data_IF_224555976836
#
_entry.id   IF_224555976836
#
_cell.length_a   1.000
_cell.length_b   1.000
_cell.length_c   1.000
_cell.angle_alpha   90.00
_cell.angle_beta   90.00
_cell.angle_gamma   90.00
#
_symmetry.space_group_name_H-M   'P 1'
#
loop_
_entity.id
_entity.type
_entity.pdbx_description
1 polymer ?
#
# COMPACT_ATOMS: atom_id res chain seq x y z
N UNK A 1 6.89 25.21 15.55
CA UNK A 1 7.24 24.71 16.39
C UNK A 1 8.50 24.92 17.40
N UNK A 2 9.01 24.41 18.24
CA UNK A 2 10.44 24.66 19.01
C UNK A 2 11.17 23.47 18.53
N UNK A 3 10.57 22.83 17.64
CA UNK A 3 11.53 21.53 17.10
C UNK A 3 11.27 21.21 15.79
N UNK A 4 11.99 21.44 14.61
CA UNK A 4 11.78 21.06 13.44
C UNK A 4 11.88 19.63 12.97
N UNK A 5 12.69 19.25 13.41
CA UNK A 5 12.72 17.11 13.48
C UNK A 5 13.28 16.85 14.43
N UNK A 6 11.81 15.42 14.30
CA UNK A 6 11.12 14.34 14.42
C UNK A 6 12.15 13.03 14.77
N UNK A 7 12.83 12.65 15.14
CA UNK A 7 13.64 11.50 14.82
C UNK A 7 12.89 10.16 15.76
N UNK A 8 11.80 9.28 15.13
CA UNK A 8 11.38 8.13 15.77
C UNK A 8 11.40 6.75 15.41
N UNK A 9 10.72 6.01 15.88
CA UNK A 9 10.18 4.76 15.63
C UNK A 9 8.93 4.72 14.80
N UNK A 10 8.44 3.21 14.12
CA UNK A 10 7.10 3.24 13.38
C UNK A 10 6.14 3.61 14.78
N UNK A 11 6.40 3.84 15.64
CA UNK A 11 5.14 3.75 17.08
C UNK A 11 4.55 5.44 16.73
N UNK A 12 5.05 6.43 15.57
CA UNK A 12 4.21 7.45 15.38
C UNK A 12 3.42 7.11 14.47
N UNK A 13 2.88 6.12 14.21
CA UNK A 13 1.74 5.52 13.30
C UNK A 13 0.17 5.25 14.26
N UNK A 14 0.55 4.94 15.84
CA UNK A 14 -0.46 4.93 16.57
C UNK A 14 -1.18 6.10 17.22
N UNK A 15 -0.74 7.46 16.76
CA UNK A 15 -1.31 8.78 17.57
C UNK A 15 -0.82 10.00 17.54
N UNK A 16 0.23 9.45 16.76
CA UNK A 16 1.30 11.63 16.66
C UNK A 16 0.57 12.22 15.62
N UNK A 17 -0.11 12.54 15.56
CA UNK A 17 -0.31 13.74 14.73
C UNK A 17 0.25 15.07 14.42
N UNK A 18 1.18 15.15 13.49
CA UNK A 18 1.68 16.08 13.78
C UNK A 18 1.70 17.07 12.10
N UNK A 19 0.46 18.29 12.72
CA UNK A 19 -0.35 19.26 11.26
C UNK A 19 0.96 19.81 10.01
N UNK A 20 1.63 20.12 11.07
CA UNK A 20 2.79 20.88 10.40
C UNK A 20 3.98 20.40 9.79
N UNK A 21 3.73 18.85 9.61
CA UNK A 21 5.18 17.91 9.30
C UNK A 21 4.75 17.13 7.27
N UNK A 22 5.38 18.00 6.63
CA UNK A 22 5.02 17.72 5.08
C UNK A 22 6.07 17.04 4.55
N UNK A 23 6.90 16.60 5.55
CA UNK A 23 8.33 15.75 4.94
C UNK A 23 8.46 14.42 5.11
N UNK A 24 8.13 13.51 5.15
CA UNK A 24 8.71 12.31 5.97
C UNK A 24 9.43 11.09 5.04
N UNK A 25 10.64 10.80 5.64
CA UNK A 25 11.78 10.16 5.67
C UNK A 25 11.61 9.02 6.06
N UNK A 26 11.78 7.76 5.52
CA UNK A 26 11.86 6.64 6.00
C UNK A 26 12.70 5.63 5.78
N UNK A 27 13.96 5.41 6.72
CA UNK A 27 14.99 4.56 6.68
C UNK A 27 14.24 3.17 6.20
N UNK A 28 15.25 2.52 5.78
CA UNK A 28 14.69 0.77 5.22
C UNK A 28 13.70 0.57 5.16
N UNK A 29 13.10 1.20 4.41
CA UNK A 29 11.81 1.27 3.46
C UNK A 29 11.53 -0.33 3.05
N UNK A 30 12.71 -1.28 2.62
CA UNK A 30 12.49 -2.70 2.23
C UNK A 30 12.04 -3.62 3.52
N UNK A 31 12.23 -2.95 4.76
CA UNK A 31 12.01 -4.13 5.89
C UNK A 31 10.40 -3.62 5.92
N UNK A 32 9.53 -2.99 5.51
CA UNK A 32 8.07 -2.94 6.07
C UNK A 32 7.14 -3.72 5.09
N UNK A 33 5.82 -3.44 5.31
CA UNK A 33 4.82 -4.20 4.62
C UNK A 33 3.78 -2.61 3.82
N UNK A 34 3.92 -3.17 2.84
CA UNK A 34 3.00 -2.40 1.54
C UNK A 34 2.44 -1.07 2.53
N UNK A 35 1.08 -1.94 3.73
CA UNK A 35 0.31 -1.01 4.35
C UNK A 35 0.51 -0.47 5.34
N UNK A 36 1.78 -0.56 6.18
CA UNK A 36 2.21 0.46 6.90
C UNK A 36 3.13 1.50 6.42
N UNK A 37 4.18 1.34 5.21
CA UNK A 37 4.50 2.22 4.22
C UNK A 37 3.31 3.44 3.83
N UNK A 38 2.25 2.54 3.34
CA UNK A 38 0.99 3.70 2.78
C UNK A 38 0.43 4.39 4.17
N UNK A 39 0.28 3.81 5.44
CA UNK A 39 -0.28 4.19 6.62
C UNK A 39 0.70 5.74 7.00
N UNK A 40 2.36 5.64 6.76
CA UNK A 40 3.11 6.41 6.99
C UNK A 40 3.15 7.72 6.16
N UNK A 41 2.64 7.45 5.06
CA UNK A 41 2.69 7.87 4.01
C UNK A 41 1.37 8.88 4.30
N UNK A 42 0.22 8.61 4.85
CA UNK A 42 -0.81 9.40 4.65
C UNK A 42 -0.90 10.56 6.35
N UNK A 43 0.32 10.35 6.92
CA UNK A 43 0.60 11.13 8.11
C UNK A 43 1.00 12.30 7.83
N UNK A 44 1.54 12.81 6.54
CA UNK A 44 2.01 14.15 5.64
C UNK A 44 0.59 14.46 4.96
N UNK A 45 1.33 15.53 4.60
CA UNK A 45 0.43 15.90 3.49
C UNK A 45 -1.14 16.87 3.85
N UNK A 46 -1.47 16.88 4.82
CA UNK A 46 -2.74 17.55 5.17
C UNK A 46 -3.46 18.80 4.80
N UNK A 47 -2.41 19.67 5.18
CA UNK A 47 -2.31 20.90 4.06
C UNK A 47 -2.47 21.25 3.04
N UNK A 48 -2.59 22.44 2.23
CA UNK A 48 -2.33 23.04 0.87
C UNK A 48 -1.09 22.85 0.28
N UNK A 49 -0.16 22.50 1.19
CA UNK A 49 0.99 22.76 0.85
C UNK A 49 1.70 21.44 0.16
N UNK A 50 2.58 20.99 -0.94
CA UNK A 50 3.06 19.79 -1.54
C UNK A 50 3.17 19.07 -0.27
N UNK A 51 3.23 18.36 -0.06
CA UNK A 51 4.07 17.18 1.20
C UNK A 51 4.99 16.16 0.12
N UNK A 52 6.13 15.70 0.89
CA UNK A 52 7.07 14.80 0.27
C UNK A 52 7.62 13.55 1.21
N UNK A 53 7.33 12.18 0.84
CA UNK A 53 7.43 11.14 1.37
C UNK A 53 9.18 10.73 0.37
N UNK A 54 9.98 10.56 1.18
CA UNK A 54 11.43 9.60 0.91
C UNK A 54 11.57 8.10 1.77
N UNK A 55 11.27 7.50 0.36
CA UNK A 55 11.61 5.59 1.07
C UNK A 55 12.90 5.39 0.55
N UNK A 56 14.26 5.24 1.82
CA UNK A 56 15.20 4.61 1.47
C UNK A 56 15.88 3.34 1.64
N UNK A 57 16.76 2.86 0.75
CA UNK A 57 16.98 1.72 0.24
C UNK A 57 18.51 1.53 0.91
N UNK A 58 19.42 0.48 1.46
CA UNK A 58 20.60 0.76 1.61
C UNK A 58 21.09 1.04 0.55
N UNK A 59 22.60 1.19 0.34
CA UNK A 59 22.76 1.79 -1.11
C UNK A 59 23.66 0.36 -1.27
N UNK A 60 23.21 -0.77 -2.40
CA UNK A 60 24.11 -1.33 -3.17
C UNK A 60 23.32 -2.86 -2.24
N UNK A 61 21.78 -2.33 -1.50
CA UNK A 61 21.51 -3.64 -0.96
C UNK A 61 20.63 -3.99 -2.29
N UNK A 62 20.65 -5.64 -2.86
CA UNK A 62 19.42 -6.45 -3.76
C UNK A 62 18.03 -6.56 -2.55
N UNK A 63 17.42 -5.73 -4.08
CA UNK A 63 16.10 -5.58 -3.26
C UNK A 63 15.49 -7.21 -3.24
N UNK A 64 14.30 -7.98 -2.40
CA UNK A 64 13.78 -8.52 -2.77
C UNK A 64 13.14 -8.50 -4.14
N UNK A 65 12.55 -9.26 -4.38
CA UNK A 65 11.36 -9.50 -5.60
C UNK A 65 9.79 -8.97 -4.98
N UNK A 66 9.77 -9.26 -3.82
CA UNK A 66 8.65 -8.61 -2.89
C UNK A 66 8.76 -7.56 -2.06
N UNK A 67 9.71 -7.03 -1.71
CA UNK A 67 10.19 -5.68 -0.92
C UNK A 67 10.24 -5.15 -2.39
N UNK A 68 10.82 -5.08 -3.67
CA UNK A 68 10.56 -4.31 -4.86
C UNK A 68 9.24 -4.25 -5.55
N UNK A 69 8.37 -5.04 -5.51
CA UNK A 69 7.05 -5.04 -5.67
C UNK A 69 6.58 -3.86 -4.66
N UNK A 70 6.61 -4.77 -3.21
CA UNK A 70 5.68 -3.19 -2.46
C UNK A 70 6.35 -1.86 -2.88
N UNK A 71 7.43 -1.60 -2.76
CA UNK A 71 7.79 0.01 -3.19
C UNK A 71 7.48 0.16 -4.85
N UNK A 72 7.40 -0.52 -5.98
CA UNK A 72 6.91 0.29 -7.19
C UNK A 72 5.40 0.45 -6.66
N UNK A 73 4.70 -0.72 -5.94
CA UNK A 73 2.79 -0.25 -5.89
C UNK A 73 2.87 1.02 -5.06
N UNK A 74 3.58 1.53 -3.72
CA UNK A 74 3.49 2.58 -3.30
C UNK A 74 3.72 3.44 -4.00
N UNK A 75 4.45 3.72 -4.95
CA UNK A 75 5.03 5.01 -5.79
C UNK A 75 3.60 4.81 -6.67
N UNK A 76 3.45 3.99 -7.45
CA UNK A 76 2.16 3.35 -8.22
C UNK A 76 0.95 4.19 -7.61
N UNK A 77 0.34 4.20 -6.57
CA UNK A 77 -1.00 4.35 -5.98
C UNK A 77 -0.36 6.24 -5.30
N UNK A 78 -0.09 6.72 -5.85
CA UNK A 78 0.05 8.19 -5.03
C UNK A 78 -1.49 9.29 -4.94
N UNK A 79 -2.40 8.91 -5.48
CA UNK A 79 -3.75 9.44 -4.67
C UNK A 79 -4.44 9.49 -3.81
N UNK A 80 -4.85 9.98 -3.35
CA UNK A 80 -5.81 10.20 -1.95
C UNK A 80 -7.08 8.95 -2.65
N UNK A 81 -7.25 7.89 -1.68
CA UNK A 81 -8.39 7.15 -1.91
C UNK A 81 -8.22 5.93 -2.80
N UNK A 82 -6.54 5.84 -2.49
CA UNK A 82 -5.82 4.51 -3.60
C UNK A 82 -6.00 3.41 -2.28
N UNK A 83 -6.36 3.36 -1.11
CA UNK A 83 -6.31 2.56 0.00
C UNK A 83 -7.02 1.43 -0.41
N UNK A 84 -8.12 1.08 -0.99
CA UNK A 84 -8.45 -0.48 -1.73
C UNK A 84 -7.36 -0.88 -2.46
N UNK A 85 -6.93 -0.12 -3.78
CA UNK A 85 -6.30 -0.70 -4.09
C UNK A 85 -4.51 -0.81 -3.94
N UNK A 86 -4.35 -0.24 -3.17
CA UNK A 86 -3.07 -0.70 -2.10
C UNK A 86 -3.41 -2.48 -1.09
N UNK A 87 -4.60 -1.94 -0.48
CA UNK A 87 -4.62 -3.37 -0.14
C UNK A 87 -4.97 -4.97 -0.93
N UNK A 88 -5.55 -4.60 -2.22
CA UNK A 88 -5.10 -5.49 -2.80
C UNK A 88 -4.10 -6.12 -3.98
N UNK A 89 -3.39 -4.87 -3.93
CA UNK A 89 -1.88 -5.12 -4.39
C UNK A 89 -1.02 -6.25 -3.21
N UNK A 90 -1.14 -5.32 -2.29
CA UNK A 90 -0.73 -6.05 -0.64
C UNK A 90 -0.88 -7.43 -0.65
N UNK A 91 -2.43 -7.87 -0.88
CA UNK A 91 -2.81 -9.42 -0.72
C UNK A 91 -2.63 -9.92 -2.01
N UNK A 92 -2.20 -9.65 -3.47
CA UNK A 92 -1.54 -9.87 -4.03
C UNK A 92 -0.09 -10.36 -3.82
N UNK A 93 0.50 -9.68 -3.50
CA UNK A 93 1.86 -9.28 -3.25
C UNK A 93 1.89 -10.48 -1.97
N UNK A 94 1.34 -10.83 -1.09
CA UNK A 94 1.21 -12.03 -0.02
C UNK A 94 0.61 -12.83 -0.65
N UNK A 95 0.24 -13.18 -1.86
CA UNK A 95 0.23 -13.97 -2.41
C UNK A 95 -1.66 -14.85 -1.81
N UNK A 96 -2.18 -14.38 -1.67
CA UNK A 96 -3.41 -14.72 -1.48
C UNK A 96 -4.08 -15.34 -3.32
N UNK A 97 -3.32 -15.31 -4.27
CA UNK A 97 -3.69 -16.24 -5.40
C UNK A 97 -3.38 -17.31 -4.86
N UNK A 98 -3.06 -17.95 -3.93
CA UNK A 98 -2.74 -19.04 -3.20
C UNK A 98 -3.65 -19.86 -2.25
N UNK A 99 -4.71 -19.02 -2.08
CA UNK A 99 -5.81 -19.27 -0.81
C UNK A 99 -6.50 -20.82 -1.52
N UNK A 100 -6.38 -20.85 -2.92
CA UNK A 100 -6.47 -22.24 -3.24
C UNK A 100 -5.67 -23.54 -3.93
N UNK A 101 -4.34 -23.10 -3.20
CA UNK A 101 -3.91 -24.28 -3.95
C UNK A 101 -2.16 -24.05 -3.93
N UNK A 102 -1.34 -24.93 -2.83
CA UNK A 102 0.05 -25.14 -3.15
C UNK A 102 0.40 -25.90 -4.65
N UNK A 103 1.19 -25.56 -5.51
CA UNK A 103 2.13 -25.99 -6.41
C UNK A 103 1.32 -26.56 -7.56
N UNK A 104 1.44 -26.01 -8.84
CA UNK A 104 1.05 -26.50 -9.89
C UNK A 104 -0.35 -26.89 -10.50
N UNK A 105 -0.98 -25.36 -11.11
CA UNK A 105 -0.76 -25.88 -12.86
C UNK A 105 -1.22 -24.41 -13.45
N UNK A 106 -0.10 -23.92 -14.61
CA UNK A 106 -0.62 -22.78 -15.55
C UNK A 106 -2.40 -22.61 -15.81
N UNK A 107 -2.00 -21.56 -16.47
CA UNK A 107 -3.14 -21.02 -17.19
C UNK A 107 -4.58 -20.50 -16.13
N UNK A 108 -5.03 -21.54 -14.83
CA UNK A 108 -6.58 -21.39 -14.81
C UNK A 108 -6.26 -20.57 -13.99
N UNK A 109 -5.48 -20.40 -13.11
CA UNK A 109 -5.19 -19.63 -11.31
C UNK A 109 -5.89 -17.82 -11.78
N UNK A 110 -5.27 -17.45 -12.44
CA UNK A 110 -5.09 -15.86 -13.03
C UNK A 110 -6.70 -15.43 -13.32
N UNK A 111 -7.73 -16.09 -13.11
CA UNK A 111 -9.29 -16.12 -13.20
C UNK A 111 -9.79 -15.78 -12.66
N UNK A 112 -9.69 -16.33 -11.25
CA UNK A 112 -10.19 -16.58 -9.94
C UNK A 112 -10.69 -14.98 -9.38
N UNK A 113 -10.04 -13.87 -9.45
CA UNK A 113 -10.35 -12.93 -8.10
C UNK A 113 -11.09 -11.60 -9.31
N UNK A 114 -10.65 -11.86 -10.61
CA UNK A 114 -11.24 -11.36 -11.60
C UNK A 114 -12.58 -11.38 -11.79
N UNK A 115 -12.78 -12.95 -11.72
CA UNK A 115 -14.22 -13.67 -12.29
C UNK A 115 -15.18 -13.35 -11.02
N UNK A 116 -14.24 -13.04 -9.61
CA UNK A 116 -15.19 -12.77 -8.53
C UNK A 116 -15.51 -11.55 -8.34
N UNK A 117 -14.76 -10.69 -9.10
CA UNK A 117 -14.79 -9.17 -8.79
C UNK A 117 -15.95 -8.94 -10.19
N UNK A 118 -16.07 -9.60 -11.17
CA UNK A 118 -17.03 -10.20 -12.81
C UNK A 118 -18.35 -10.11 -12.14
N UNK A 119 -18.40 -11.10 -11.14
CA UNK A 119 -19.43 -11.92 -10.20
C UNK A 119 -20.14 -10.91 -9.49
N UNK A 120 -19.34 -10.57 -8.82
CA UNK A 120 -19.59 -9.17 -7.46
C UNK A 120 -20.41 -8.16 -8.28
N UNK A 121 -20.03 -7.17 -8.91
CA UNK A 121 -20.22 -6.36 -10.02
C UNK A 121 -21.97 -6.92 -10.48
N UNK A 122 -22.13 -7.75 -11.04
CA UNK A 122 -22.63 -8.18 -11.78
C UNK A 122 -24.24 -8.73 -10.67
N UNK A 123 -24.41 -9.13 -9.43
CA UNK A 123 -25.06 -9.16 -8.58
C UNK A 123 -25.46 -7.69 -7.98
N UNK A 124 -24.32 -6.67 -7.61
CA UNK A 124 -24.69 -5.57 -7.34
C UNK A 124 -25.53 -4.58 -8.47
N UNK A 125 -25.83 -5.00 -9.93
CA UNK A 125 -26.15 -4.44 -10.81
C UNK A 125 -27.48 -4.87 -10.83
N UNK A 126 -27.36 -6.35 -10.99
CA UNK A 126 -28.80 -6.81 -10.54
C UNK A 126 -29.64 -6.15 -9.26
N UNK A 127 -29.45 -5.96 -8.09
CA UNK A 127 -30.21 -5.70 -6.77
C UNK A 127 -30.42 -3.61 -7.82
N UNK A 128 -29.56 -3.15 -8.10
CA UNK A 128 -29.70 -1.94 -8.71
C UNK A 128 -31.07 -1.40 -9.46
N UNK A 129 -31.10 -2.36 -10.45
CA UNK A 129 -32.03 -2.45 -11.33
C UNK A 129 -33.71 -2.99 -10.52
N UNK A 130 -33.85 -3.37 -9.53
CA UNK A 130 -34.53 -3.23 -9.09
C UNK A 130 -35.37 -3.04 -8.12
N UNK A 131 -34.55 -1.50 -8.14
CA UNK A 131 -35.45 -0.55 -7.28
C UNK A 131 -35.69 0.27 -8.68
#
# INVERSE_FOLDING_TARGET
GTIDVLISTVIIESGIDIPNANTLIVNRSDMFGLADLYQLKGRVGRFKNKAYAYFLVPKGHVLSRESGRRLEALERYKDLGSGFKIAMEDLEIRGAGNLLGKEQHGYISAIGFDLYCRILREAVDGLNKSK
#
